data_IF_528640867310
#
_entry.id   IF_528640867310
#
_cell.length_a   1.000
_cell.length_b   1.000
_cell.length_c   1.000
_cell.angle_alpha   90.00
_cell.angle_beta   90.00
_cell.angle_gamma   90.00
#
_symmetry.space_group_name_H-M   'P 1'
#
loop_
_entity.id
_entity.type
_entity.pdbx_description
1 polymer ?
#
# COMPACT_ATOMS: atom_id res chain seq x y z
N UNK A 1 -16.43 0.76 13.23
CA UNK A 1 -14.91 0.67 13.45
C UNK A 1 -14.23 0.78 12.55
N UNK A 2 -13.23 1.78 12.49
CA UNK A 2 -12.41 2.04 11.00
C UNK A 2 -11.19 1.35 10.50
N UNK A 3 -11.11 0.96 9.83
CA UNK A 3 -10.09 0.30 9.23
C UNK A 3 -8.85 1.00 8.37
N UNK A 4 -7.75 0.97 8.56
CA UNK A 4 -6.75 1.33 8.61
C UNK A 4 -5.52 0.66 7.38
N UNK A 5 -5.42 0.96 6.27
CA UNK A 5 -4.09 0.24 4.95
C UNK A 5 -3.07 0.67 5.50
N UNK A 6 -1.62 0.36 5.19
CA UNK A 6 -0.77 1.10 5.57
C UNK A 6 0.62 -0.01 4.74
N UNK A 7 1.05 0.72 3.28
CA UNK A 7 1.12 0.15 2.30
C UNK A 7 2.63 0.07 2.18
N UNK A 8 3.81 0.05 3.41
CA UNK A 8 5.27 0.09 3.76
C UNK A 8 5.39 -1.01 4.94
N UNK A 9 5.92 -2.33 3.94
CA UNK A 9 6.36 -3.40 4.73
C UNK A 9 7.50 -3.64 5.52
N UNK A 10 8.61 -2.01 5.49
CA UNK A 10 9.74 -1.28 6.17
C UNK A 10 9.20 -0.57 7.05
N UNK A 11 9.44 -0.90 8.35
CA UNK A 11 8.87 -0.23 9.17
C UNK A 11 9.59 1.27 9.88
N UNK A 12 9.67 2.21 8.66
CA UNK A 12 10.12 3.45 9.12
C UNK A 12 9.55 3.78 10.66
N UNK A 13 10.36 4.70 11.32
CA UNK A 13 9.51 4.95 12.73
C UNK A 13 8.44 5.96 12.90
N UNK A 14 8.36 6.70 11.49
CA UNK A 14 7.00 7.41 11.17
C UNK A 14 5.85 6.59 11.43
N UNK A 15 5.64 5.09 10.44
CA UNK A 15 4.45 4.49 10.50
C UNK A 15 4.99 3.27 11.73
N UNK A 16 5.36 2.85 12.54
CA UNK A 16 5.33 2.70 13.66
C UNK A 16 4.43 3.45 14.64
N UNK A 17 4.99 4.54 14.77
CA UNK A 17 4.15 5.63 15.82
C UNK A 17 2.95 5.87 15.15
N UNK A 18 1.94 5.58 14.23
CA UNK A 18 1.15 6.06 13.37
C UNK A 18 0.56 4.72 13.87
N UNK A 19 0.65 3.37 13.88
CA UNK A 19 -0.08 2.23 14.11
C UNK A 19 -0.25 1.93 15.57
N UNK A 20 0.85 2.02 16.37
CA UNK A 20 0.40 1.94 17.41
C UNK A 20 -0.51 2.61 18.82
N UNK A 21 -0.72 3.43 18.53
CA UNK A 21 -2.13 4.34 19.04
C UNK A 21 -3.74 4.16 18.17
N UNK A 22 -3.54 3.62 17.03
CA UNK A 22 -4.51 3.24 16.06
C UNK A 22 -4.82 2.26 16.85
N UNK A 23 -4.00 1.04 16.97
CA UNK A 23 -4.43 -0.42 16.99
C UNK A 23 -4.84 -0.29 18.98
N UNK A 24 -4.14 0.76 19.77
CA UNK A 24 -4.99 0.89 21.04
C UNK A 24 -5.98 1.30 21.01
N UNK A 25 -6.29 2.59 19.99
CA UNK A 25 -7.97 3.08 20.29
C UNK A 25 -8.37 2.05 19.62
N UNK A 26 -8.55 0.72 19.28
CA UNK A 26 -9.23 -0.23 18.41
C UNK A 26 -9.73 0.20 17.36
N UNK A 27 -9.23 0.51 16.34
CA UNK A 27 -9.21 0.98 14.59
C UNK A 27 -8.57 -0.44 14.58
N UNK A 28 -8.71 -1.32 13.21
CA UNK A 28 -8.50 -2.18 12.78
C UNK A 28 -7.52 -2.15 11.65
N UNK A 29 -5.74 -2.84 11.98
CA UNK A 29 -5.12 -2.11 10.70
C UNK A 29 -4.56 -3.60 9.66
N UNK A 30 -4.83 -3.17 8.19
CA UNK A 30 -4.36 -4.01 7.74
C UNK A 30 -2.88 -3.59 7.09
N UNK A 31 -1.96 -4.39 6.92
CA UNK A 31 -0.59 -4.11 7.26
C UNK A 31 -0.46 -5.35 5.38
N UNK A 32 0.79 -5.01 4.45
CA UNK A 32 0.78 -5.75 3.81
C UNK A 32 2.26 -6.72 4.46
N UNK A 33 1.75 -7.48 3.66
CA UNK A 33 2.83 -8.61 3.82
C UNK A 33 4.37 -8.41 3.14
N UNK A 34 5.42 -8.33 3.61
CA UNK A 34 6.60 -8.09 2.74
C UNK A 34 6.89 -8.55 1.35
N UNK A 35 6.65 -7.36 0.90
CA UNK A 35 6.86 -7.36 -0.78
C UNK A 35 6.23 -8.76 -1.53
N UNK A 36 4.77 -8.92 -1.21
CA UNK A 36 3.56 -9.44 -1.77
C UNK A 36 4.16 -10.97 -1.68
N UNK A 37 5.33 -11.54 -0.83
CA UNK A 37 5.59 -12.59 -1.33
C UNK A 37 4.64 -14.07 -0.49
N UNK A 38 4.60 -13.54 0.51
CA UNK A 38 4.02 -14.85 1.75
C UNK A 38 2.26 -14.59 1.54
N UNK A 39 1.98 -13.58 1.04
CA UNK A 39 0.42 -13.02 1.06
C UNK A 39 0.06 -11.79 0.63
N UNK A 40 -1.19 -11.45 0.96
CA UNK A 40 -1.42 -10.09 0.53
C UNK A 40 -1.42 -8.96 1.61
N UNK A 41 -2.51 -8.90 2.74
CA UNK A 41 -2.03 -8.27 3.46
C UNK A 41 -2.65 -9.21 4.81
N UNK A 42 -2.44 -8.70 6.15
CA UNK A 42 -3.03 -9.46 7.56
C UNK A 42 -3.30 -8.21 8.06
N UNK A 43 -4.24 -8.47 8.98
CA UNK A 43 -4.90 -7.93 9.76
C UNK A 43 -4.67 -8.37 11.14
N UNK A 44 -4.82 -6.91 11.55
CA UNK A 44 -4.69 -6.75 13.10
C UNK A 44 -5.82 -6.09 13.39
N UNK A 45 -6.59 -7.44 13.92
CA UNK A 45 -8.07 -7.15 15.00
C UNK A 45 -7.32 -6.31 16.30
N UNK A 46 -7.60 -5.24 16.82
CA UNK A 46 -7.95 -4.42 18.11
C UNK A 46 -8.26 -5.80 19.18
N UNK A 47 -9.25 -6.68 19.26
CA UNK A 47 -9.91 -7.17 20.29
C UNK A 47 -9.18 -8.38 20.54
N UNK A 48 -7.76 -8.54 20.11
CA UNK A 48 -7.04 -9.91 19.93
C UNK A 48 -5.51 -9.42 20.50
N UNK A 49 -5.68 -8.00 20.79
CA UNK A 49 -4.43 -7.63 21.01
C UNK A 49 -4.51 -7.40 22.81
N UNK A 50 -3.49 -7.47 23.12
CA UNK A 50 -3.35 -6.80 24.79
C UNK A 50 -2.65 -5.44 24.94
N UNK A 51 -2.78 -4.93 25.95
CA UNK A 51 -2.36 -3.62 26.25
C UNK A 51 -0.13 -3.32 25.77
N UNK A 52 0.35 -4.90 26.37
CA UNK A 52 1.48 -5.31 26.28
C UNK A 52 1.59 -5.74 25.33
N UNK A 53 0.91 -6.24 24.05
CA UNK A 53 1.12 -6.96 22.98
C UNK A 53 1.22 -5.56 21.74
N UNK A 54 0.60 -4.99 21.59
CA UNK A 54 0.36 -3.83 20.83
C UNK A 54 1.28 -3.00 20.22
N UNK A 55 2.64 -2.81 20.89
CA UNK A 55 3.65 -2.12 20.32
C UNK A 55 4.35 -3.18 19.37
N UNK A 56 4.31 -4.83 20.00
CA UNK A 56 5.52 -5.66 19.06
C UNK A 56 4.10 -5.83 17.99
N UNK A 57 3.02 -6.08 18.12
CA UNK A 57 2.17 -6.47 16.95
C UNK A 57 2.21 -5.32 16.19
N UNK A 58 2.58 -4.24 16.38
CA UNK A 58 3.18 -3.09 15.23
C UNK A 58 4.64 -3.11 14.51
N UNK A 59 5.16 -3.95 14.88
CA UNK A 59 6.14 -4.47 13.91
C UNK A 59 6.16 -5.41 12.79
N UNK A 60 7.03 -5.76 12.04
CA UNK A 60 6.87 -6.61 10.90
C UNK A 60 6.93 -8.03 11.49
N UNK A 61 7.75 -8.29 12.44
CA UNK A 61 7.44 -9.63 13.20
C UNK A 61 6.13 -9.85 14.13
N UNK A 62 5.51 -8.83 14.68
CA UNK A 62 4.41 -9.08 15.30
C UNK A 62 3.17 -9.21 14.39
N UNK A 63 3.44 -8.13 13.10
CA UNK A 63 1.93 -8.53 12.26
C UNK A 63 2.11 -9.93 12.01
N UNK A 64 3.42 -10.64 11.70
CA UNK A 64 3.37 -11.82 11.23
C UNK A 64 3.10 -13.08 12.34
N UNK A 65 3.38 -12.64 13.85
CA UNK A 65 2.66 -13.32 14.75
C UNK A 65 1.13 -13.46 15.56
N UNK A 66 1.12 -11.87 14.93
CA UNK A 66 -0.28 -11.73 15.66
C UNK A 66 -1.50 -11.48 14.58
N UNK A 67 -1.21 -10.86 13.17
CA UNK A 67 -2.03 -10.55 12.23
C UNK A 67 -2.89 -12.12 11.49
N UNK A 68 -4.09 -12.15 11.15
CA UNK A 68 -4.63 -12.59 10.09
C UNK A 68 -4.14 -12.38 8.87
N UNK A 69 -3.83 -13.23 8.04
CA UNK A 69 -3.66 -13.01 6.69
C UNK A 69 -4.82 -13.46 5.90
N UNK A 70 -5.15 -12.47 5.40
CA UNK A 70 -6.29 -11.87 3.86
C UNK A 70 -6.07 -12.44 2.99
N UNK A 71 -7.03 -13.23 2.02
CA UNK A 71 -6.92 -13.06 0.58
C UNK A 71 -8.15 -12.10 -0.23
N UNK A 72 -8.00 -12.54 -1.65
CA UNK A 72 -8.49 -11.92 -1.99
C UNK A 72 -10.26 -11.89 -2.33
N UNK A 73 -10.89 -12.77 -1.54
CA UNK A 73 -12.32 -12.68 -1.01
C UNK A 73 -12.34 -12.57 0.11
N UNK A 74 -12.12 -11.54 0.48
CA UNK A 74 -11.75 -10.68 2.22
C UNK A 74 -13.05 -9.79 1.74
N UNK A 75 -13.83 -9.78 2.38
CA UNK A 75 -14.89 -8.15 2.47
C UNK A 75 -14.12 -7.57 3.42
N UNK A 76 -13.89 -6.44 2.87
CA UNK A 76 -13.24 -5.25 3.93
C UNK A 76 -13.24 -3.84 2.83
N UNK A 77 -13.43 -2.67 3.87
CA UNK A 77 -14.33 -1.32 3.46
C UNK A 77 -12.59 -1.04 4.57
N UNK A 78 -11.66 0.12 3.37
CA UNK A 78 -10.74 0.56 3.84
C UNK A 78 -11.16 1.92 4.12
N UNK A 79 -11.15 2.74 5.84
CA UNK A 79 -11.17 3.75 5.28
C UNK A 79 -10.07 5.02 5.07
N UNK A 80 -9.22 4.48 5.41
CA UNK A 80 -7.72 5.48 5.04
C UNK A 80 -6.44 4.80 4.42
N UNK A 81 -6.12 4.86 3.66
CA UNK A 81 -4.57 4.72 3.17
C UNK A 81 -3.53 5.14 3.64
N UNK A 82 -2.64 4.96 4.03
CA UNK A 82 -1.36 5.52 5.05
C UNK A 82 -0.29 4.92 3.83
N UNK A 83 0.08 5.63 2.76
CA UNK A 83 1.27 5.47 1.82
C UNK A 83 2.78 5.87 2.09
N UNK A 84 3.69 5.00 2.07
CA UNK A 84 5.22 5.87 1.93
C UNK A 84 5.51 6.45 0.99
N UNK A 85 6.36 7.50 1.32
CA UNK A 85 6.68 8.32 0.52
C UNK A 85 8.42 8.28 0.69
N UNK A 86 9.12 9.01 -0.55
CA UNK A 86 10.51 9.64 -0.34
C UNK A 86 10.40 10.99 -0.32
N UNK A 87 9.43 11.36 -1.39
CA UNK A 87 9.13 13.04 -1.75
C UNK A 87 7.60 13.19 -2.20
N UNK A 88 7.01 14.69 -1.85
CA UNK A 88 5.86 14.64 -2.07
C UNK A 88 5.74 15.96 -2.09
N UNK A 89 4.66 16.01 -3.66
CA UNK A 89 5.03 17.65 -3.76
C UNK A 89 3.43 17.91 -3.20
N UNK A 90 3.59 19.46 -2.41
CA UNK A 90 2.58 19.62 -1.23
C UNK A 90 1.21 20.43 -2.14
N UNK A 91 1.71 20.85 -3.47
CA UNK A 91 0.77 21.81 -4.26
C UNK A 91 0.03 20.66 -4.91
N UNK A 92 0.52 20.06 -5.53
CA UNK A 92 0.39 18.70 -6.16
C UNK A 92 -0.45 17.37 -6.21
N UNK A 93 0.27 17.10 -5.08
CA UNK A 93 -0.21 15.52 -4.10
C UNK A 93 0.72 14.55 -4.89
N UNK A 94 1.48 14.99 -6.17
CA UNK A 94 2.75 14.20 -6.25
C UNK A 94 3.53 13.74 -5.45
N UNK A 95 3.46 12.18 -5.13
CA UNK A 95 4.63 11.24 -4.91
C UNK A 95 5.84 10.94 -5.60
N UNK A 96 6.72 10.20 -4.81
CA UNK A 96 7.84 9.67 -5.45
C UNK A 96 8.05 8.72 -4.33
N UNK A 97 7.78 7.61 -4.74
CA UNK A 97 8.16 6.05 -3.66
C UNK A 97 9.73 5.48 -4.00
N UNK A 98 9.95 4.38 -3.60
CA UNK A 98 10.95 3.71 -3.49
C UNK A 98 11.23 3.20 -4.72
N UNK A 99 10.29 3.40 -5.66
CA UNK A 99 10.71 2.88 -7.05
C UNK A 99 10.06 1.23 -7.30
N UNK A 100 9.94 0.26 -6.31
CA UNK A 100 9.58 -0.85 -6.52
C UNK A 100 8.07 -1.29 -6.94
N UNK A 101 7.59 -0.12 -6.86
CA UNK A 101 5.79 -0.17 -7.43
C UNK A 101 5.18 -1.38 -6.26
N UNK A 102 5.49 -1.72 -5.21
CA UNK A 102 4.94 -2.51 -4.48
C UNK A 102 3.22 -1.65 -3.74
N UNK A 103 3.48 -0.62 -3.63
CA UNK A 103 2.26 0.09 -3.03
C UNK A 103 1.17 0.67 -4.15
N UNK A 104 1.78 0.51 -5.29
CA UNK A 104 0.74 1.07 -6.42
C UNK A 104 0.19 -0.49 -6.57
N UNK A 105 0.62 -1.89 -6.73
CA UNK A 105 0.10 -2.86 -6.62
C UNK A 105 -0.95 -2.97 -5.72
N UNK A 106 -0.46 -3.17 -4.38
CA UNK A 106 -1.13 -2.90 -3.16
C UNK A 106 -2.22 -1.94 -3.02
N UNK A 107 -2.55 -1.04 -3.50
CA UNK A 107 -3.84 -0.08 -4.10
C UNK A 107 -4.59 -1.05 -4.78
N UNK A 108 -4.14 -0.89 -6.43
CA UNK A 108 -4.46 -1.56 -7.28
C UNK A 108 -5.27 -2.97 -7.24
N UNK A 109 -5.05 -3.77 -5.66
CA UNK A 109 -5.62 -4.92 -4.84
C UNK A 109 -6.67 -4.78 -4.54
N UNK A 110 -6.45 -3.85 -3.52
CA UNK A 110 -7.38 -3.22 -2.70
C UNK A 110 -8.75 -2.77 -3.72
N UNK A 111 -8.26 -1.87 -4.94
CA UNK A 111 -9.34 -0.95 -5.50
C UNK A 111 -10.09 -2.41 -6.45
N UNK A 112 -9.95 -3.10 -6.81
CA UNK A 112 -10.41 -4.61 -7.42
C UNK A 112 -11.14 -5.53 -6.48
N UNK A 113 -10.85 -5.66 -5.37
CA UNK A 113 -11.43 -6.09 -3.99
C UNK A 113 -12.58 -5.42 -3.77
N UNK A 114 -12.95 -4.23 -3.94
CA UNK A 114 -13.54 -2.81 -3.89
C UNK A 114 -13.55 -2.30 -2.09
N UNK A 115 -12.47 -2.90 -1.49
CA UNK A 115 -12.51 -2.15 -0.47
C UNK A 115 -11.94 -0.79 -0.23
N UNK A 116 -11.18 -0.14 -1.66
CA UNK A 116 -11.62 1.48 -1.69
C UNK A 116 -12.09 1.77 -3.02
N UNK A 117 -12.39 3.22 -2.56
CA UNK A 117 -12.68 4.07 -4.27
C UNK A 117 -12.06 5.17 -4.05
N UNK A 118 -12.64 6.20 -4.80
CA UNK A 118 -12.19 7.18 -5.02
C UNK A 118 -12.55 8.76 -3.93
N UNK A 119 -13.32 8.20 -3.02
CA UNK A 119 -13.73 8.50 -1.99
C UNK A 119 -12.98 8.43 -0.66
N UNK A 120 -11.96 7.32 -1.06
CA UNK A 120 -10.97 6.51 0.13
C UNK A 120 -9.82 7.50 0.50
N UNK A 121 -9.62 8.36 1.31
CA UNK A 121 -8.45 9.09 1.46
C UNK A 121 -7.03 8.38 1.39
N UNK A 122 -6.15 9.06 1.02
CA UNK A 122 -4.47 8.69 0.80
C UNK A 122 -3.97 9.82 1.21
N UNK A 123 -3.21 8.91 2.58
CA UNK A 123 -2.43 10.10 3.33
C UNK A 123 -1.25 9.43 3.41
N UNK A 124 -0.14 10.49 3.35
CA UNK A 124 1.69 10.20 3.74
C UNK A 124 1.57 10.95 4.97
N UNK A 125 2.71 10.20 5.71
CA UNK A 125 3.84 10.93 6.66
C UNK A 125 5.06 10.95 6.11
N UNK A 126 5.84 12.06 6.39
CA UNK A 126 7.21 12.70 5.49
C UNK A 126 7.54 14.05 6.59
N UNK A 127 9.10 13.22 6.84
CA UNK A 127 9.70 15.53 6.79
C UNK A 127 9.67 16.34 6.18
N UNK A 128 9.93 17.45 7.02
CA UNK A 128 9.92 18.95 6.14
C UNK A 128 10.54 19.37 5.28
N UNK A 129 11.77 18.24 4.98
CA UNK A 129 13.19 18.21 4.18
C UNK A 129 12.53 17.22 2.90
N UNK A 130 11.04 16.50 3.13
CA UNK A 130 10.78 15.78 1.84
C UNK A 130 9.90 16.72 1.02
N UNK A 131 9.31 17.17 1.45
CA UNK A 131 8.34 18.35 0.65
C UNK A 131 9.11 19.14 -0.38
N UNK A 132 8.82 18.67 -1.64
CA UNK A 132 9.25 19.28 -2.89
C UNK A 132 8.36 20.00 -3.70
N UNK A 133 8.68 20.98 -4.76
CA UNK A 133 8.11 21.44 -5.45
C UNK A 133 7.63 21.48 -7.51
N UNK A 134 8.65 20.04 -7.37
CA UNK A 134 9.33 20.31 -8.78
C UNK A 134 8.88 18.46 -9.45
N UNK A 135 7.83 18.11 -8.58
CA UNK A 135 7.59 16.74 -9.35
C UNK A 135 6.66 17.18 -10.25
N UNK A 136 7.29 16.64 -11.49
CA UNK A 136 6.54 17.05 -12.84
C UNK A 136 5.08 15.55 -12.82
N UNK A 137 4.28 16.26 -12.93
CA UNK A 137 2.58 15.49 -12.85
C UNK A 137 2.29 14.89 -14.36
N UNK A 138 2.99 15.59 -15.30
CA UNK A 138 2.78 14.96 -16.90
C UNK A 138 3.87 13.13 -17.10
N UNK A 139 4.58 13.29 -16.16
CA UNK A 139 5.91 12.16 -15.45
C UNK A 139 5.29 10.63 -14.94
N UNK A 140 4.58 11.34 -14.26
CA UNK A 140 3.71 9.99 -13.39
C UNK A 140 2.78 9.01 -14.34
N UNK A 141 3.22 8.25 -14.03
CA UNK A 141 2.55 6.81 -14.55
C UNK A 141 0.84 6.68 -14.19
N UNK A 142 0.03 6.34 -15.29
CA UNK A 142 -1.40 5.86 -14.64
C UNK A 142 -1.73 5.06 -13.53
N UNK A 143 -0.28 4.19 -13.10
CA UNK A 143 -1.31 4.00 -11.64
C UNK A 143 -0.15 4.36 -10.20
N UNK A 144 1.10 5.54 -10.51
CA UNK A 144 1.18 6.26 -9.53
C UNK A 144 -0.77 7.09 -8.89
N UNK A 145 -0.04 6.30 -7.50
CA UNK A 145 -1.32 6.85 -6.57
C UNK A 145 -0.79 8.31 -5.82
N UNK A 146 -1.37 9.35 -6.01
CA UNK A 146 -1.30 10.35 -5.88
C UNK A 146 -1.77 10.81 -3.87
N UNK A 147 -1.60 11.59 -3.16
CA UNK A 147 -2.01 11.96 -1.49
C UNK A 147 -2.54 13.19 -1.42
N UNK A 148 -3.52 13.05 -1.29
CA UNK A 148 -4.67 13.57 -0.64
C UNK A 148 -4.19 14.44 0.00
N UNK A 149 -3.66 14.24 1.33
CA UNK A 149 -2.81 14.49 2.92
C UNK A 149 -1.63 14.25 3.11
N UNK A 150 -1.02 15.52 3.39
CA UNK A 150 0.51 15.42 3.71
C UNK A 150 1.03 15.68 5.37
N UNK A 151 0.84 14.83 6.41
CA UNK A 151 1.49 15.09 7.75
C UNK A 151 3.02 15.02 7.84
N UNK A 152 3.55 16.34 8.25
CA UNK A 152 4.62 16.50 8.47
C UNK A 152 4.70 16.67 9.98
N UNK A 153 6.04 16.94 10.79
CA UNK A 153 6.15 16.84 12.38
C UNK A 153 5.56 18.69 12.33
N UNK A 154 5.66 19.65 11.06
CA UNK A 154 5.22 20.99 11.84
C UNK A 154 3.87 21.47 10.93
N UNK A 155 2.80 20.51 10.45
CA UNK A 155 2.05 20.90 9.44
C UNK A 155 1.63 19.53 9.05
N UNK A 156 0.00 20.18 8.57
CA UNK A 156 -0.62 19.10 7.88
C UNK A 156 -1.66 19.72 6.62
N UNK A 157 -1.26 19.35 5.29
CA UNK A 157 -1.61 20.05 4.21
C UNK A 157 -2.35 18.66 3.88
N UNK A 158 -3.73 19.42 2.82
CA UNK A 158 -4.25 18.97 2.33
C UNK A 158 -4.58 19.41 0.33
N UNK A 159 -3.94 18.94 -0.21
CA UNK A 159 -3.24 18.67 -1.61
C UNK A 159 -4.50 19.27 -2.54
N UNK A 160 -5.67 18.48 -2.28
CA UNK A 160 -7.00 18.57 -3.24
C UNK A 160 -6.22 18.27 -4.74
N UNK A 161 -5.51 17.23 -4.40
CA UNK A 161 -4.94 17.08 -5.95
C UNK A 161 -6.02 16.62 -7.00
N UNK A 162 -5.65 17.02 -8.34
CA UNK A 162 -6.77 16.72 -9.42
C UNK A 162 -5.69 15.56 -9.98
N UNK A 163 -4.61 14.75 -9.14
CA UNK A 163 -4.40 13.62 -10.42
C UNK A 163 -5.42 12.37 -10.13
N UNK A 164 -5.87 11.73 -10.98
CA UNK A 164 -6.67 10.99 -10.66
C UNK A 164 -6.31 9.54 -9.99
N UNK A 165 -6.90 8.96 -8.93
CA UNK A 165 -6.72 8.06 -8.55
C UNK A 165 -6.89 6.62 -9.45
N UNK A 166 -5.71 5.90 -9.62
CA UNK A 166 -5.75 4.33 -10.28
C UNK A 166 -7.10 3.75 -9.83
N UNK A 167 -7.44 3.50 -10.81
CA UNK A 167 -8.89 2.22 -11.25
C UNK A 167 -8.48 0.87 -10.69
N UNK A 168 -7.31 0.65 -10.54
CA UNK A 168 -6.78 -0.94 -10.65
C UNK A 168 -6.02 -1.50 -10.93
N UNK A 169 -5.69 -2.49 -11.58
CA UNK A 169 -4.35 -3.19 -11.52
C UNK A 169 -4.34 -2.69 -13.34
N UNK A 170 -3.14 -2.32 -13.90
CA UNK A 170 -2.90 -2.16 -15.51
C UNK A 170 -1.66 -3.39 -15.76
N UNK A 171 -2.53 -4.32 -16.18
CA UNK A 171 -1.90 -5.74 -16.47
C UNK A 171 -0.74 -5.21 -17.62
N UNK A 172 -0.90 -4.39 -18.53
CA UNK A 172 -0.15 -3.99 -19.56
C UNK A 172 1.06 -3.26 -19.04
N UNK A 173 1.22 -3.09 -17.46
CA UNK A 173 2.21 -2.19 -17.43
C UNK A 173 3.03 -3.16 -16.13
N UNK A 174 2.67 -4.32 -16.34
CA UNK A 174 3.01 -5.45 -15.45
C UNK A 174 4.05 -6.32 -15.90
N UNK A 175 5.32 -6.26 -15.82
CA UNK A 175 6.37 -7.15 -16.57
C UNK A 175 6.28 -8.62 -15.89
N UNK A 176 6.18 -9.65 -16.88
CA UNK A 176 6.28 -11.06 -16.57
C UNK A 176 7.03 -11.40 -15.31
N UNK A 177 8.44 -10.51 -15.21
CA UNK A 177 8.97 -11.54 -14.00
C UNK A 177 8.51 -11.17 -12.66
N UNK A 178 8.09 -9.65 -12.64
CA UNK A 178 7.28 -9.45 -11.51
C UNK A 178 6.10 -9.89 -11.25
N UNK A 179 5.46 -10.45 -12.27
CA UNK A 179 4.18 -10.93 -12.41
C UNK A 179 4.57 -12.43 -11.35
N UNK A 180 6.11 -13.29 -12.35
CA UNK A 180 6.74 -13.90 -11.72
C UNK A 180 7.01 -14.54 -10.11
N UNK A 181 7.02 -13.29 -9.95
CA UNK A 181 7.81 -12.84 -8.27
C UNK A 181 6.23 -13.10 -7.15
N UNK A 182 5.61 -12.58 -7.40
CA UNK A 182 4.06 -12.17 -6.88
C UNK A 182 3.12 -12.68 -6.74
N UNK A 183 2.93 -14.20 -6.57
CA UNK A 183 2.20 -14.85 -6.10
C UNK A 183 0.59 -14.73 -6.67
N UNK A 184 -0.21 -13.57 -5.15
CA UNK A 184 -1.51 -13.50 -5.46
C UNK A 184 -1.41 -12.54 -6.81
N UNK A 185 -0.90 -11.62 -7.49
CA UNK A 185 -1.12 -11.16 -8.77
C UNK A 185 -1.04 -12.34 -9.41
N UNK A 186 -0.80 -13.78 -9.71
CA UNK A 186 -0.95 -14.59 -10.99
C UNK A 186 -2.53 -15.29 -10.61
N UNK A 187 -2.53 -15.39 -9.08
CA UNK A 187 -3.91 -16.09 -8.80
C UNK A 187 -5.03 -15.08 -8.95
N UNK A 188 -4.51 -13.73 -8.94
CA UNK A 188 -5.70 -12.98 -8.97
C UNK A 188 -6.06 -12.53 -10.91
N UNK A 189 -5.08 -12.67 -11.43
CA UNK A 189 -4.64 -12.46 -13.11
C UNK A 189 -5.42 -13.66 -13.56
N UNK A 190 -5.39 -15.40 -13.08
CA UNK A 190 -6.14 -16.46 -13.29
C UNK A 190 -7.26 -16.48 -12.92
N UNK A 191 -7.69 -15.52 -12.16
CA UNK A 191 -8.91 -15.65 -11.65
C UNK A 191 -10.14 -14.71 -12.90
N UNK A 192 -9.38 -13.08 -12.95
CA UNK A 192 -9.90 -12.37 -14.03
C UNK A 192 -9.86 -13.25 -15.48
N UNK A 193 -8.96 -13.79 -16.36
CA UNK A 193 -8.74 -14.53 -17.13
C UNK A 193 -10.11 -15.40 -17.16
N UNK A 194 -10.53 -16.31 -15.78
CA UNK A 194 -11.38 -17.60 -16.06
C UNK A 194 -12.83 -16.81 -16.39
N UNK A 195 -12.76 -15.35 -15.69
CA UNK A 195 -14.48 -14.73 -15.08
C UNK A 195 -14.38 -14.25 -16.56
N UNK A 196 -13.51 -13.85 -17.04
CA UNK A 196 -13.92 -12.61 -18.26
C UNK A 196 -13.86 -13.59 -19.66
N UNK A 197 -13.10 -15.35 -19.55
CA UNK A 197 -12.47 -15.70 -20.83
C UNK A 197 -11.73 -15.34 -21.73
N UNK A 198 -11.29 -13.72 -21.36
CA UNK A 198 -9.81 -13.29 -21.85
C UNK A 198 -8.89 -13.41 -21.36
N UNK A 199 -7.66 -13.46 -22.00
CA UNK A 199 -6.16 -13.59 -21.67
C UNK A 199 -6.03 -12.09 -21.31
N UNK A 200 -5.51 -11.98 -20.37
CA UNK A 200 -5.04 -10.57 -20.02
C UNK A 200 -3.58 -9.91 -20.10
N UNK A 201 -3.30 -8.82 -20.83
CA UNK A 201 -1.98 -8.11 -21.46
C UNK A 201 -0.94 -8.07 -20.49
N UNK A 202 0.76 -8.32 -20.90
CA UNK A 202 1.59 -8.23 -20.15
C UNK A 202 1.98 -7.40 -20.33
N UNK A 203 2.96 -6.53 -19.49
CA UNK A 203 3.81 -4.99 -19.58
C UNK A 203 5.08 -5.50 -20.50
N UNK A 204 5.84 -4.88 -20.89
CA UNK A 204 7.28 -5.35 -20.95
C UNK A 204 8.05 -5.90 -20.22
N UNK A 205 9.31 -7.18 -20.66
CA UNK A 205 10.09 -7.41 -19.31
C UNK A 205 10.62 -6.30 -18.73
N UNK A 206 11.31 -6.69 -18.03
CA UNK A 206 12.19 -5.58 -16.91
C UNK A 206 12.89 -6.50 -15.98
N UNK A 207 14.24 -5.89 -15.78
CA UNK A 207 14.91 -6.17 -14.76
C UNK A 207 14.98 -5.94 -13.34
N UNK A 208 14.53 -6.74 -13.08
CA UNK A 208 14.21 -6.52 -11.39
C UNK A 208 15.41 -6.29 -10.48
N UNK A 209 15.32 -5.39 -9.64
CA UNK A 209 16.35 -5.60 -8.58
C UNK A 209 17.01 -6.23 -7.49
N UNK A 210 17.73 -6.87 -7.47
CA UNK A 210 18.21 -8.37 -6.44
C UNK A 210 17.67 -8.11 -5.27
N UNK A 211 16.75 -9.87 -5.20
CA UNK A 211 16.26 -9.40 -4.21
C UNK A 211 16.68 -9.54 -2.69
N UNK A 212 16.58 -8.90 -1.43
CA UNK A 212 17.72 -9.02 -0.37
C UNK A 212 17.48 -9.98 0.19
N UNK A 213 18.34 -10.97 0.23
CA UNK A 213 18.19 -12.46 0.77
C UNK A 213 18.03 -12.42 2.37
N UNK A 214 17.21 -12.94 2.63
CA UNK A 214 17.08 -13.04 4.12
C UNK A 214 17.80 -14.06 4.88
N UNK A 215 18.75 -13.54 5.25
CA UNK A 215 19.50 -14.50 6.39
C UNK A 215 18.34 -14.92 7.24
N UNK A 216 18.22 -16.32 7.41
CA UNK A 216 16.94 -16.67 8.42
C UNK A 216 17.75 -17.07 9.70
#
# INVERSE_FOLDING_TARGET
MATFCFSKSNFSVSHYNLRTPKCAEGKQLLTPQPRLRTGFFSILQPGTLTPSTIREACTSVGVAKHGRPIGLDEKLKVDLIVIGSVAVDSRTGARLGKGEGFAELEYGMLRYMGAIDDSTPVVTTVHDCQLVDDIPVEKLLIHDVPVDIICTPTQVIYTNTLIPKPQGIYWDKLSPEKLGQIRILRELKSRIEKETGQKLPSGPSEKLPPTAQRRR
#
